data_IF_222255153708
#
_entry.id   IF_222255153708
#
_cell.length_a   1.000
_cell.length_b   1.000
_cell.length_c   1.000
_cell.angle_alpha   90.00
_cell.angle_beta   90.00
_cell.angle_gamma   90.00
#
_symmetry.space_group_name_H-M   'P 1'
#
loop_
_entity.id
_entity.type
_entity.pdbx_description
1 polymer ?
#
# COMPACT_ATOMS: atom_id res chain seq x y z
N UNK A 1 0.43 -15.38 4.42
CA UNK A 1 2.03 -15.14 3.78
C UNK A 1 1.86 -13.81 4.17
N UNK A 2 3.24 -13.86 4.89
CA UNK A 2 3.88 -12.09 4.86
C UNK A 2 4.71 -11.42 3.72
N UNK A 3 4.36 -10.52 3.34
CA UNK A 3 4.93 -10.08 1.88
C UNK A 3 5.68 -8.81 2.10
N UNK A 4 7.17 -8.70 1.64
CA UNK A 4 7.51 -7.02 1.92
C UNK A 4 7.38 -5.75 0.98
N UNK A 5 6.52 -4.98 1.07
CA UNK A 5 6.50 -4.32 0.19
C UNK A 5 7.61 -2.99 -0.06
N UNK A 6 8.06 -2.91 -0.88
CA UNK A 6 8.77 -1.77 -1.07
C UNK A 6 8.48 -0.36 -1.52
N UNK A 7 8.16 0.50 -0.97
CA UNK A 7 7.48 1.94 -0.97
C UNK A 7 8.71 3.00 -1.78
N UNK A 8 8.48 3.46 -2.73
CA UNK A 8 8.64 4.32 -3.93
C UNK A 8 8.48 5.24 -2.97
N UNK A 9 9.52 6.70 -3.04
CA UNK A 9 10.13 7.41 -2.57
C UNK A 9 8.81 8.36 -2.30
N UNK A 10 8.11 8.98 -3.39
CA UNK A 10 7.31 9.78 -3.66
C UNK A 10 6.30 9.35 -2.59
N UNK A 11 5.70 7.95 -2.70
CA UNK A 11 4.72 7.55 -1.61
C UNK A 11 4.97 7.22 -0.69
N UNK A 12 6.25 7.34 0.17
CA UNK A 12 6.22 7.60 1.64
C UNK A 12 6.10 8.53 2.53
N UNK A 13 5.35 9.51 1.48
CA UNK A 13 4.72 10.67 2.61
C UNK A 13 3.46 10.34 2.70
N UNK A 14 2.47 9.28 2.57
CA UNK A 14 1.47 8.65 2.82
C UNK A 14 1.71 7.22 3.94
N UNK A 15 3.03 7.00 4.02
CA UNK A 15 3.33 5.93 5.34
C UNK A 15 4.32 6.09 6.01
N UNK A 16 4.07 7.28 6.52
CA UNK A 16 4.99 7.72 7.79
C UNK A 16 6.62 7.62 7.34
N UNK A 17 7.09 8.10 5.99
CA UNK A 17 8.13 7.69 5.57
C UNK A 17 8.77 6.58 5.32
N UNK A 18 8.22 5.23 5.86
CA UNK A 18 8.50 4.07 5.49
C UNK A 18 9.02 3.59 4.01
N UNK A 19 10.12 2.96 4.21
CA UNK A 19 10.64 2.49 2.63
C UNK A 19 10.24 0.92 2.79
N UNK A 20 9.79 0.52 3.73
CA UNK A 20 9.72 -0.99 3.50
C UNK A 20 8.50 -1.34 4.64
N UNK A 21 7.42 -2.38 4.09
CA UNK A 21 6.41 -2.71 4.57
C UNK A 21 6.10 -3.94 4.79
N UNK A 22 5.61 -4.72 5.69
CA UNK A 22 5.32 -6.07 6.14
C UNK A 22 3.84 -6.63 5.69
N UNK A 23 3.10 -6.52 4.98
CA UNK A 23 2.07 -6.90 5.04
C UNK A 23 1.43 -8.64 4.73
N UNK A 24 0.51 -8.83 5.48
CA UNK A 24 -0.61 -9.85 4.99
C UNK A 24 -1.14 -10.30 4.00
N UNK A 25 -1.05 -10.91 3.24
CA UNK A 25 -2.08 -11.31 2.14
C UNK A 25 -1.95 -12.42 1.31
N UNK A 26 -2.56 -13.29 0.56
CA UNK A 26 -2.50 -14.23 -0.01
C UNK A 26 -2.65 -13.73 -1.79
N UNK A 27 -2.65 -12.71 -2.12
CA UNK A 27 -3.16 -11.85 -3.43
C UNK A 27 -2.62 -10.22 -3.27
N UNK A 28 -2.28 -10.06 -4.30
CA UNK A 28 -1.74 -8.56 -4.53
C UNK A 28 -3.00 -7.52 -4.29
N UNK A 29 -3.96 -8.01 -4.45
CA UNK A 29 -5.09 -7.15 -3.92
C UNK A 29 -5.20 -7.22 -2.33
N UNK A 30 -5.26 -8.47 -1.76
CA UNK A 30 -5.03 -8.20 -0.38
C UNK A 30 -4.05 -7.54 0.23
N UNK A 31 -2.78 -7.56 -0.43
CA UNK A 31 -2.15 -6.79 -0.15
C UNK A 31 -2.18 -5.32 0.17
N UNK A 32 -2.91 -4.44 -1.27
CA UNK A 32 -3.42 -3.64 -1.59
C UNK A 32 -4.11 -2.95 -0.72
N UNK A 33 -5.38 -3.94 -0.13
CA UNK A 33 -6.39 -3.50 0.71
C UNK A 33 -5.92 -3.12 2.20
N UNK A 34 -4.60 -4.31 2.82
CA UNK A 34 -4.27 -4.11 3.97
C UNK A 34 -3.48 -2.54 4.04
N UNK A 35 -2.43 -2.35 3.27
CA UNK A 35 -1.96 -1.34 2.79
C UNK A 35 -2.87 -0.16 3.17
N UNK A 36 -3.99 -0.27 2.66
CA UNK A 36 -5.00 0.94 2.57
C UNK A 36 -5.81 1.29 3.83
N UNK A 37 -5.82 0.15 4.36
CA UNK A 37 -6.32 -0.02 5.84
C UNK A 37 -5.61 0.16 6.64
N UNK A 38 -4.09 0.14 6.82
CA UNK A 38 -3.23 0.94 7.66
C UNK A 38 -3.32 2.25 6.91
N UNK A 39 -2.75 2.78 6.45
CA UNK A 39 -2.42 3.56 5.43
C UNK A 39 -3.49 4.26 4.16
N UNK A 40 -4.84 4.98 5.10
CA UNK A 40 -5.85 5.61 4.16
C UNK A 40 -5.63 6.98 2.87
N UNK A 41 -4.72 7.48 3.49
CA UNK A 41 -4.57 8.13 2.43
C UNK A 41 -3.63 7.95 1.41
N UNK A 42 -2.78 6.75 1.45
CA UNK A 42 -2.03 6.04 0.29
C UNK A 42 -3.38 5.45 -1.19
N UNK A 43 -4.22 5.48 -0.48
CA UNK A 43 -5.51 5.13 -1.38
C UNK A 43 -5.28 5.86 -2.56
N UNK A 44 -5.60 7.33 -2.13
CA UNK A 44 -6.27 8.46 -3.76
C UNK A 44 -4.80 8.53 -4.26
N UNK A 45 -3.38 8.19 -3.58
CA UNK A 45 -2.01 7.89 -4.70
C UNK A 45 -2.09 6.76 -5.37
N UNK A 46 -2.78 5.41 -5.12
CA UNK A 46 -2.53 4.12 -5.48
C UNK A 46 -4.07 4.18 -6.54
N UNK A 47 -4.84 4.80 -6.77
CA UNK A 47 -6.10 4.75 -7.04
C UNK A 47 -6.54 6.24 -7.85
N UNK A 48 -5.90 6.16 -9.37
CA UNK A 48 -6.45 7.20 -9.76
C UNK A 48 -8.02 7.50 -10.49
N UNK A 49 -8.64 7.63 -9.80
CA UNK A 49 -10.10 7.51 -9.80
C UNK A 49 -10.86 6.38 -10.21
N UNK A 50 -10.56 5.31 -10.34
CA UNK A 50 -10.37 3.58 -10.83
C UNK A 50 -10.12 3.19 -9.06
N UNK A 51 -11.48 2.19 -9.28
CA UNK A 51 -11.72 1.29 -8.10
C UNK A 51 -10.48 -0.01 -7.85
N UNK A 52 -9.87 -0.38 -9.34
CA UNK A 52 -9.00 -1.04 -9.01
C UNK A 52 -8.03 -1.41 -9.96
N UNK A 53 -6.82 -1.44 -9.73
CA UNK A 53 -6.08 -1.75 -10.43
C UNK A 53 -5.91 -3.13 -11.15
#
# INVERSE_FOLDING_TARGET
MTIKLNIHKTHRQYTDGLETLDVAGSTIGACIDELIHRFPAMKDALFDGKEKL
#
